data_IF_916056359083
#
_entry.id   IF_916056359083
#
_cell.length_a   1.000
_cell.length_b   1.000
_cell.length_c   1.000
_cell.angle_alpha   90.00
_cell.angle_beta   90.00
_cell.angle_gamma   90.00
#
_symmetry.space_group_name_H-M   'P 1'
#
loop_
_entity.id
_entity.type
_entity.pdbx_description
1 polymer ?
#
# COMPACT_ATOMS: atom_id res chain seq x y z
N UNK A 1 -0.17 15.10 -9.17
CA UNK A 1 0.28 13.25 -9.13
C UNK A 1 -0.28 12.27 -9.71
N UNK A 2 0.07 11.21 -10.17
CA UNK A 2 -0.78 10.50 -10.76
C UNK A 2 -0.66 9.65 -9.83
N UNK A 3 -1.96 8.74 -10.00
CA UNK A 3 -2.06 7.85 -9.12
C UNK A 3 -2.18 6.34 -10.15
N UNK A 4 -1.59 5.48 -9.39
CA UNK A 4 -0.80 4.09 -10.09
C UNK A 4 -1.88 3.41 -9.31
N UNK A 5 -2.71 2.17 -10.43
CA UNK A 5 -3.04 1.21 -10.31
C UNK A 5 -3.07 0.08 -9.80
N UNK A 6 -2.38 -0.41 -8.90
CA UNK A 6 -1.72 -1.80 -8.46
C UNK A 6 -2.68 -3.22 -8.21
N UNK A 7 -3.05 -3.79 -8.86
CA UNK A 7 -3.52 -5.01 -7.65
C UNK A 7 -2.60 -6.18 -7.34
N UNK A 8 -2.79 -6.50 -6.14
CA UNK A 8 -2.02 -7.25 -5.39
C UNK A 8 -2.32 -8.17 -5.02
N UNK A 9 -1.61 -9.86 -4.86
CA UNK A 9 -1.96 -10.89 -4.27
C UNK A 9 -1.37 -11.19 -3.05
N UNK A 10 -2.40 -11.69 -2.03
CA UNK A 10 -1.89 -11.75 -0.75
C UNK A 10 -1.80 -13.15 0.07
N UNK A 11 -0.84 -14.00 0.04
CA UNK A 11 -1.41 -15.38 0.59
C UNK A 11 -1.28 -15.05 2.14
N UNK A 12 -2.29 -15.70 2.55
CA UNK A 12 -2.56 -15.75 3.89
C UNK A 12 -1.29 -16.90 5.02
N UNK A 13 -1.05 -16.48 5.86
CA UNK A 13 0.15 -16.98 6.58
C UNK A 13 1.50 -16.57 6.01
N UNK A 14 1.99 -16.19 4.83
CA UNK A 14 2.78 -15.16 4.39
C UNK A 14 3.52 -14.15 4.68
N UNK A 15 4.88 -13.92 4.88
CA UNK A 15 4.71 -12.28 4.72
C UNK A 15 4.81 -11.52 3.72
N UNK A 16 3.83 -10.55 3.70
CA UNK A 16 3.92 -9.58 2.20
C UNK A 16 4.56 -8.14 2.02
N UNK A 17 5.43 -8.36 1.13
CA UNK A 17 6.26 -6.97 0.91
C UNK A 17 5.79 -6.95 -0.40
N UNK A 18 5.30 -5.28 -0.68
CA UNK A 18 5.10 -4.79 -2.13
C UNK A 18 5.87 -3.17 -2.17
N UNK A 19 6.93 -3.03 -2.93
CA UNK A 19 7.65 -1.55 -3.12
C UNK A 19 6.66 -1.29 -4.15
N UNK A 20 6.81 0.14 -4.39
CA UNK A 20 6.72 0.94 -5.85
C UNK A 20 7.61 2.09 -5.78
N UNK A 21 7.99 2.37 -7.11
CA UNK A 21 8.53 3.56 -7.24
C UNK A 21 8.08 4.67 -7.92
N UNK A 22 7.73 5.58 -7.17
CA UNK A 22 6.99 6.82 -8.01
C UNK A 22 7.87 7.95 -8.13
N UNK A 23 7.16 8.60 -9.50
CA UNK A 23 7.60 9.43 -10.49
C UNK A 23 6.80 10.86 -10.61
N UNK A 24 7.56 11.76 -10.75
CA UNK A 24 6.67 12.89 -11.24
C UNK A 24 6.26 12.90 -12.64
N UNK A 25 4.99 12.76 -13.00
CA UNK A 25 4.78 12.69 -14.62
C UNK A 25 4.81 14.03 -15.18
N UNK A 26 5.36 15.36 -14.13
CA UNK A 26 5.31 16.60 -15.11
C UNK A 26 7.08 16.67 -15.48
N UNK A 27 7.84 16.03 -14.97
CA UNK A 27 9.54 16.17 -15.00
C UNK A 27 9.93 14.19 -16.05
N UNK A 28 8.86 13.83 -15.60
CA UNK A 28 9.65 12.31 -15.69
C UNK A 28 10.80 11.93 -15.13
N UNK A 29 10.79 12.50 -13.72
CA UNK A 29 11.88 12.28 -12.85
C UNK A 29 11.23 11.23 -11.82
N UNK A 30 11.87 10.34 -10.68
CA UNK A 30 11.47 10.08 -9.46
C UNK A 30 11.02 11.48 -8.24
N UNK A 31 9.81 10.75 -7.30
CA UNK A 31 9.30 11.79 -6.84
C UNK A 31 10.24 11.97 -5.61
N UNK A 32 10.65 13.20 -5.04
CA UNK A 32 11.56 13.56 -4.36
C UNK A 32 10.95 13.01 -2.68
N UNK A 33 10.77 12.16 -1.80
CA UNK A 33 9.68 12.10 -0.82
C UNK A 33 10.27 12.80 0.74
N UNK A 34 11.58 13.56 0.18
CA UNK A 34 11.78 14.07 1.93
C UNK A 34 10.52 14.87 2.53
N UNK A 35 10.90 14.47 3.79
CA UNK A 35 10.08 15.41 4.48
C UNK A 35 7.97 14.55 4.24
N UNK A 36 7.91 13.82 3.51
CA UNK A 36 6.83 13.01 3.65
C UNK A 36 6.25 11.81 4.52
N UNK A 37 5.06 11.83 4.96
CA UNK A 37 4.59 10.95 6.03
C UNK A 37 3.61 9.65 4.75
N UNK A 38 3.91 8.53 5.41
CA UNK A 38 2.82 7.10 4.57
C UNK A 38 2.21 6.66 5.15
N UNK A 39 0.98 6.40 4.61
CA UNK A 39 -0.17 5.48 5.50
C UNK A 39 -1.12 4.48 4.16
N UNK A 40 -0.97 3.13 4.64
CA UNK A 40 -1.69 2.43 3.70
C UNK A 40 -2.27 1.39 4.68
N UNK A 41 -3.84 1.49 3.28
CA UNK A 41 -4.75 0.72 4.65
C UNK A 41 -5.19 -0.12 3.18
N UNK A 42 -5.97 -1.62 4.02
CA UNK A 42 -7.14 -2.08 2.67
C UNK A 42 -8.50 -2.52 3.71
N UNK A 43 -9.34 -2.49 2.81
CA UNK A 43 -10.92 -2.29 3.29
C UNK A 43 -11.58 -3.54 2.29
N UNK A 44 -12.71 -4.01 2.94
CA UNK A 44 -13.48 -4.80 1.99
C UNK A 44 -14.32 -3.94 0.89
N UNK A 45 -14.60 -2.68 1.25
CA UNK A 45 -15.04 -1.75 0.34
C UNK A 45 -14.81 -0.52 0.78
N UNK A 46 -14.40 0.74 0.18
CA UNK A 46 -14.24 1.99 0.72
C UNK A 46 -14.86 2.82 2.03
N UNK A 47 -15.69 2.01 1.72
CA UNK A 47 -16.67 3.17 2.57
C UNK A 47 -17.29 2.05 4.26
N UNK A 48 -16.19 0.67 3.89
CA UNK A 48 -15.87 -0.22 5.13
C UNK A 48 -15.78 0.77 6.00
N UNK A 49 -15.96 0.62 7.41
CA UNK A 49 -15.57 0.77 8.69
C UNK A 49 -14.96 -0.43 10.01
N UNK A 50 -15.17 -1.27 9.35
CA UNK A 50 -14.72 -2.73 9.80
C UNK A 50 -13.80 -3.69 9.31
N UNK A 51 -13.23 -4.46 9.21
CA UNK A 51 -12.17 -5.63 8.48
C UNK A 51 -11.11 -4.72 8.05
N UNK A 52 -10.86 -3.56 8.81
CA UNK A 52 -9.43 -2.41 8.08
C UNK A 52 -8.26 -3.20 8.49
N UNK A 53 -7.11 -3.39 7.44
CA UNK A 53 -6.08 -4.00 7.98
C UNK A 53 -5.15 -2.26 7.26
N UNK A 54 -4.28 -2.47 8.46
CA UNK A 54 -3.55 -0.83 8.13
C UNK A 54 -1.82 -1.97 8.08
N UNK A 55 -1.59 -1.33 6.94
CA UNK A 55 -0.15 -1.96 5.98
C UNK A 55 0.91 -1.59 6.83
N UNK A 56 2.29 -1.83 7.32
CA UNK A 56 3.50 -1.60 7.96
C UNK A 56 4.23 -0.36 5.98
N UNK A 57 3.67 0.73 6.36
CA UNK A 57 4.00 1.40 5.15
C UNK A 57 5.49 2.28 5.31
N UNK A 58 6.36 2.08 4.44
CA UNK A 58 7.68 3.19 4.72
C UNK A 58 8.23 3.42 3.70
N UNK A 59 9.06 4.97 3.87
CA UNK A 59 9.28 5.05 2.84
C UNK A 59 11.30 4.64 3.02
N UNK A 60 11.51 3.92 1.48
CA UNK A 60 12.32 2.82 1.44
C UNK A 60 13.57 3.75 0.86
N UNK A 61 13.03 4.31 0.13
CA UNK A 61 13.92 5.70 -0.07
C UNK A 61 13.21 6.86 -0.51
N UNK A 62 13.22 8.09 0.14
CA UNK A 62 12.99 9.47 -0.03
C UNK A 62 13.45 9.85 -1.71
N UNK A 63 14.90 10.02 -1.48
CA UNK A 63 15.31 11.02 -3.08
C UNK A 63 14.91 10.34 -4.15
N UNK A 64 14.66 8.81 -3.94
CA UNK A 64 14.62 7.68 -4.97
C UNK A 64 13.25 7.51 -5.34
N UNK A 65 12.09 8.11 -4.51
CA UNK A 65 10.76 7.76 -4.69
C UNK A 65 10.10 6.30 -4.47
N UNK A 66 11.37 5.81 -3.86
CA UNK A 66 10.89 4.44 -3.59
C UNK A 66 9.65 4.45 -2.22
N UNK A 67 8.67 4.10 -2.21
CA UNK A 67 7.73 3.78 -0.96
C UNK A 67 7.50 1.89 -0.73
N UNK A 68 7.29 1.59 0.29
CA UNK A 68 7.25 -0.32 0.73
C UNK A 68 5.64 -0.25 1.60
N UNK A 69 5.14 -1.12 1.32
CA UNK A 69 4.09 -1.46 2.17
C UNK A 69 4.04 -3.19 2.26
N UNK A 70 3.91 -3.25 3.56
CA UNK A 70 4.11 -5.08 3.77
C UNK A 70 2.69 -5.69 5.40
N UNK A 71 2.65 -6.47 5.09
CA UNK A 71 2.07 -7.01 6.46
C UNK A 71 2.50 -8.16 6.62
N UNK A 72 2.80 -8.83 8.15
CA UNK A 72 3.57 -9.92 9.03
C UNK A 72 2.60 -11.17 8.33
N UNK A 73 3.45 -12.31 9.02
CA UNK A 73 2.93 -13.46 8.44
C UNK A 73 1.86 -13.39 9.76
N UNK A 74 1.44 -12.97 10.73
CA UNK A 74 0.59 -13.04 11.85
C UNK A 74 -0.46 -12.21 11.16
N UNK A 75 -0.43 -11.05 10.71
CA UNK A 75 -1.46 -9.86 9.89
C UNK A 75 -1.99 -11.12 9.01
N UNK A 76 -1.43 -11.20 8.01
CA UNK A 76 -1.88 -12.35 6.70
C UNK A 76 -2.87 -13.39 7.19
N UNK A 77 -2.56 -13.87 8.43
CA UNK A 77 -2.87 -15.27 8.58
C UNK A 77 -4.46 -14.78 8.95
N UNK A 78 -4.55 -13.59 9.79
CA UNK A 78 -6.03 -13.32 10.40
C UNK A 78 -6.67 -12.84 9.05
N UNK A 79 -6.43 -12.58 8.29
CA UNK A 79 -7.56 -12.10 6.79
C UNK A 79 -8.09 -13.03 6.37
N UNK A 80 -9.27 -13.06 6.34
CA UNK A 80 -10.49 -13.99 5.30
C UNK A 80 -10.04 -13.97 4.08
N UNK A 81 -10.48 -14.98 3.21
CA UNK A 81 -9.92 -15.18 1.51
C UNK A 81 -10.97 -14.03 1.21
N UNK A 82 -10.38 -13.54 -0.05
CA UNK A 82 -11.26 -12.98 -0.89
C UNK A 82 -11.22 -11.50 -1.56
N UNK A 83 -11.79 -11.07 -1.83
CA UNK A 83 -11.67 -9.71 -2.44
C UNK A 83 -11.76 -8.32 -1.68
N UNK A 84 -10.47 -7.44 -1.63
CA UNK A 84 -10.66 -6.02 -0.87
C UNK A 84 -9.50 -4.86 -2.20
N UNK A 85 -10.11 -3.68 -1.50
CA UNK A 85 -9.29 -2.43 -2.16
C UNK A 85 -8.40 -1.93 -1.14
N UNK A 86 -7.69 -1.18 -1.57
CA UNK A 86 -6.56 -0.84 -0.75
C UNK A 86 -6.15 0.93 -1.62
N UNK A 87 -5.18 1.36 -0.64
CA UNK A 87 -5.36 2.26 -1.11
C UNK A 87 -3.31 3.17 -0.18
N UNK A 88 -2.85 3.64 -0.87
CA UNK A 88 -1.93 4.59 -0.49
C UNK A 88 -1.47 6.27 -0.31
N UNK A 89 -1.62 6.45 0.44
CA UNK A 89 -1.83 8.07 1.03
C UNK A 89 -0.15 8.73 1.13
N UNK A 90 -0.10 9.78 0.84
CA UNK A 90 1.23 10.42 1.02
C UNK A 90 0.75 11.73 1.36
N UNK A 91 1.28 12.08 2.47
CA UNK A 91 1.24 13.41 3.17
C UNK A 91 2.63 14.24 3.52
N UNK A 92 2.47 15.45 2.19
CA UNK A 92 3.65 16.44 2.55
C UNK A 92 4.19 17.12 3.77
N UNK A 93 4.74 17.98 4.01
CA UNK A 93 5.57 18.97 5.21
C UNK A 93 4.03 20.09 5.57
N UNK A 94 3.56 20.14 4.88
CA UNK A 94 2.47 21.12 4.65
C UNK A 94 0.87 20.41 4.71
N UNK A 95 1.02 19.36 4.74
CA UNK A 95 -0.16 18.64 5.07
C UNK A 95 -0.98 18.55 4.19
N UNK A 96 -0.83 18.51 2.95
CA UNK A 96 -1.03 18.05 1.79
C UNK A 96 -0.97 16.30 1.53
N UNK A 97 -2.39 16.00 1.23
CA UNK A 97 -2.57 14.58 1.67
C UNK A 97 -3.02 14.51 -0.06
N UNK A 98 -2.08 12.76 -0.83
CA UNK A 98 -2.20 12.61 -2.06
C UNK A 98 -2.39 11.14 -2.26
N UNK A 99 -3.46 10.54 -2.74
CA UNK A 99 -3.84 9.07 -3.13
C UNK A 99 -2.56 9.20 -4.08
N UNK A 100 -1.11 7.88 -3.96
CA UNK A 100 -0.63 7.57 -5.24
C UNK A 100 -0.63 6.36 -5.78
N UNK A 101 -1.05 5.28 -4.76
CA UNK A 101 -1.02 4.23 -5.51
C UNK A 101 -2.68 3.80 -4.48
N UNK A 102 -3.36 2.50 -5.59
CA UNK A 102 -4.69 2.17 -5.22
C UNK A 102 -4.93 1.13 -6.54
N UNK A 103 -5.90 -0.03 -5.85
CA UNK A 103 -6.46 -1.12 -6.44
C UNK A 103 -6.88 -2.33 -5.93
N UNK A 104 -6.95 -3.64 -6.10
CA UNK A 104 -7.53 -4.46 -4.95
C UNK A 104 -6.29 -5.18 -4.62
N UNK A 105 -7.31 -6.11 -3.78
CA UNK A 105 -6.40 -6.91 -2.76
C UNK A 105 -7.11 -8.52 -3.11
N UNK A 106 -6.14 -9.64 -3.59
CA UNK A 106 -7.09 -10.59 -3.64
C UNK A 106 -6.22 -11.64 -2.58
N UNK A 107 -7.02 -11.98 -1.25
CA UNK A 107 -6.74 -12.81 -0.68
C UNK A 107 -6.49 -14.17 -1.04
N UNK A 108 -5.68 -14.90 -0.97
CA UNK A 108 -6.02 -16.48 -0.90
C UNK A 108 -5.23 -16.80 -0.14
N UNK A 109 -6.28 -18.27 0.42
CA UNK A 109 -5.61 -19.45 1.19
C UNK A 109 -5.18 -19.93 0.69
N UNK A 110 -3.92 -20.46 1.50
CA UNK A 110 -2.79 -21.64 0.94
C UNK A 110 -2.82 -22.85 1.29
N UNK A 111 -2.75 -23.91 0.77
CA UNK A 111 -2.77 -25.05 1.21
C UNK A 111 -1.76 -25.53 2.41
N UNK A 112 -0.56 -24.96 2.36
CA UNK A 112 0.40 -25.06 3.51
C UNK A 112 -0.03 -23.83 4.48
N UNK A 113 -0.50 -24.59 6.26
CA UNK A 113 -0.62 -23.19 6.77
C UNK A 113 0.27 -23.39 8.13
#
# INVERSE_FOLDING_TARGET
MAVYVSNIVINTGTSFNQSFTLENINTNSVLDLTDYTIKSQMRKHPGSTTGVTTFTSTIASAEGGVITIGLSTTQTASLKPGRYVYDVLLTDDSGTRDRVVEGMVIVSQGATR
#
